data_IF_015633516966
#
_entry.id   IF_015633516966
#
_cell.length_a   1.000
_cell.length_b   1.000
_cell.length_c   1.000
_cell.angle_alpha   90.00
_cell.angle_beta   90.00
_cell.angle_gamma   90.00
#
_symmetry.space_group_name_H-M   'P 1'
#
loop_
_entity.id
_entity.type
_entity.pdbx_description
1 polymer ?
#
# COMPACT_ATOMS: atom_id res chain seq x y z
N UNK A 1 -25.64 -6.41 23.09
CA UNK A 1 -25.22 -7.28 22.51
C UNK A 1 -24.00 -7.01 21.25
N UNK A 2 -23.45 -6.88 21.04
CA UNK A 2 -22.42 -6.54 20.30
C UNK A 2 -22.22 -7.00 18.73
N UNK A 3 -22.60 -6.67 17.56
CA UNK A 3 -22.31 -7.33 16.30
C UNK A 3 -20.85 -7.36 16.27
N UNK A 4 -20.11 -8.47 16.78
CA UNK A 4 -18.55 -8.16 15.76
C UNK A 4 -18.29 -8.54 14.05
N UNK A 5 -17.49 -7.57 13.73
CA UNK A 5 -17.78 -7.32 12.75
C UNK A 5 -17.39 -8.68 12.01
N UNK A 6 -17.99 -8.50 10.69
CA UNK A 6 -17.69 -10.01 9.81
C UNK A 6 -16.13 -10.32 8.97
N UNK A 7 -15.58 -8.58 9.22
CA UNK A 7 -13.61 -8.63 9.33
C UNK A 7 -12.74 -9.60 10.67
N UNK A 8 -13.63 -9.40 11.52
CA UNK A 8 -13.04 -9.72 13.13
C UNK A 8 -13.51 -11.55 13.13
N UNK A 9 -14.65 -12.26 12.56
CA UNK A 9 -14.40 -13.30 11.91
C UNK A 9 -13.80 -13.91 10.52
N UNK A 10 -13.27 -13.07 9.71
CA UNK A 10 -12.50 -13.32 8.82
C UNK A 10 -11.35 -13.71 9.24
N UNK A 11 -10.79 -12.60 10.28
CA UNK A 11 -9.36 -12.38 10.88
C UNK A 11 -9.31 -13.92 12.33
N UNK A 12 -10.32 -14.80 12.22
CA UNK A 12 -10.15 -16.03 13.33
C UNK A 12 -10.06 -16.70 12.78
N UNK A 13 -9.90 -17.00 11.83
CA UNK A 13 -9.89 -18.23 10.85
C UNK A 13 -10.11 -19.58 11.58
N UNK A 14 -10.88 -20.70 11.21
CA UNK A 14 -11.51 -21.56 11.40
C UNK A 14 -10.34 -22.78 12.15
N UNK A 15 -10.03 -22.51 13.32
CA UNK A 15 -9.12 -23.75 14.21
C UNK A 15 -8.20 -24.75 13.70
N UNK A 16 -9.16 -25.60 12.47
CA UNK A 16 -8.81 -26.34 11.73
C UNK A 16 -8.35 -26.38 10.42
N UNK A 17 -7.57 -25.22 9.97
CA UNK A 17 -6.61 -24.80 8.83
C UNK A 17 -6.34 -23.16 8.62
N UNK A 18 -4.95 -23.05 8.90
CA UNK A 18 -4.22 -21.73 8.63
C UNK A 18 -4.91 -21.27 7.30
N UNK A 19 -5.60 -20.05 7.20
CA UNK A 19 -5.43 -19.34 6.09
C UNK A 19 -3.95 -18.84 5.69
N UNK A 20 -3.63 -18.88 6.39
CA UNK A 20 -1.92 -18.87 5.77
C UNK A 20 -1.24 -19.67 4.79
N UNK A 21 -0.38 -19.57 3.93
CA UNK A 21 0.13 -20.49 3.21
C UNK A 21 1.14 -20.73 3.47
N UNK A 22 2.17 -20.20 3.90
CA UNK A 22 3.19 -20.40 4.79
C UNK A 22 3.34 -20.35 6.43
N UNK A 23 4.37 -21.27 7.05
CA UNK A 23 4.84 -20.37 8.15
C UNK A 23 5.44 -19.44 8.67
N UNK A 24 5.93 -18.81 7.58
CA UNK A 24 6.42 -17.33 7.33
C UNK A 24 5.13 -16.73 7.55
N UNK A 25 4.25 -16.18 6.72
CA UNK A 25 3.08 -15.58 6.61
C UNK A 25 2.39 -15.83 7.80
N UNK A 26 2.11 -16.95 8.67
CA UNK A 26 1.36 -17.04 9.95
C UNK A 26 2.19 -16.53 10.97
N UNK A 27 3.42 -16.16 11.06
CA UNK A 27 3.98 -15.57 11.66
C UNK A 27 4.06 -14.07 11.81
N UNK A 28 4.07 -13.40 10.48
CA UNK A 28 3.59 -12.39 10.31
C UNK A 28 2.62 -12.02 10.51
N UNK A 29 1.37 -12.48 10.62
CA UNK A 29 0.23 -12.43 10.89
C UNK A 29 0.34 -12.14 12.37
N UNK A 30 0.53 -13.17 13.05
CA UNK A 30 0.64 -13.12 14.50
C UNK A 30 1.60 -12.08 14.87
N UNK A 31 2.45 -11.54 14.65
CA UNK A 31 2.98 -10.40 14.81
C UNK A 31 1.97 -8.96 14.69
N UNK A 32 1.63 -9.11 13.47
CA UNK A 32 0.61 -7.62 13.69
C UNK A 32 -0.51 -7.93 14.34
N UNK A 33 -0.93 -8.99 14.73
CA UNK A 33 -2.26 -8.57 15.32
C UNK A 33 -1.75 -8.50 16.85
N UNK A 34 -0.22 -9.44 17.16
CA UNK A 34 -0.01 -9.13 18.72
C UNK A 34 0.01 -7.30 18.48
N UNK A 35 0.94 -6.61 17.68
CA UNK A 35 0.89 -5.21 17.67
C UNK A 35 -0.29 -4.29 17.25
N UNK A 36 -1.45 -4.82 17.36
CA UNK A 36 -2.79 -4.42 17.06
C UNK A 36 -2.99 -3.45 15.40
N UNK A 37 -2.10 -4.14 14.20
CA UNK A 37 -1.97 -3.27 13.30
C UNK A 37 -3.01 -4.37 11.95
N UNK A 38 -4.06 -3.44 11.80
CA UNK A 38 -5.05 -4.06 11.08
C UNK A 38 -4.20 -4.33 9.64
N UNK A 39 -5.11 -5.14 8.77
CA UNK A 39 -4.04 -5.67 7.10
C UNK A 39 -5.52 -6.49 6.77
N UNK A 40 -5.15 -6.62 5.29
CA UNK A 40 -5.90 -7.65 4.53
C UNK A 40 -4.91 -8.67 4.25
N UNK A 41 -5.26 -9.80 4.43
CA UNK A 41 -4.87 -10.58 3.74
C UNK A 41 -4.57 -11.00 2.14
N UNK A 42 -3.49 -11.10 0.78
CA UNK A 42 -4.18 -11.67 -0.14
C UNK A 42 -4.75 -10.45 -1.14
N UNK A 43 -4.74 -9.02 -0.76
CA UNK A 43 -5.52 -7.70 -1.47
C UNK A 43 -5.10 -8.45 -3.25
N UNK A 44 -5.79 -7.97 -3.85
CA UNK A 44 -5.89 -7.99 -5.06
C UNK A 44 -5.51 -6.62 -5.96
N UNK A 45 -3.95 -7.07 -6.57
CA UNK A 45 -3.66 -5.46 -6.66
C UNK A 45 -3.33 -5.21 -8.36
N UNK A 46 -3.48 -4.55 -9.21
CA UNK A 46 -3.42 -4.03 -10.56
C UNK A 46 -1.96 -3.99 -10.48
N UNK A 47 -0.84 -4.73 -11.19
CA UNK A 47 0.43 -4.05 -11.69
C UNK A 47 0.29 -4.35 -13.16
N UNK A 48 1.51 -3.39 -14.05
CA UNK A 48 1.98 -3.31 -14.87
C UNK A 48 3.15 -4.08 -15.34
N UNK A 49 2.76 -5.16 -16.06
CA UNK A 49 4.09 -6.47 -16.02
C UNK A 49 4.88 -5.86 -17.40
N UNK A 50 5.89 -6.03 -17.83
CA UNK A 50 6.92 -6.01 -19.38
C UNK A 50 5.78 -5.95 -20.21
N UNK A 51 5.61 -5.34 -21.15
CA UNK A 51 5.01 -5.30 -22.22
C UNK A 51 3.41 -4.36 -22.22
N UNK A 52 3.66 -3.70 -20.60
CA UNK A 52 1.87 -2.72 -20.64
C UNK A 52 0.69 -3.13 -19.91
N UNK A 53 0.99 -4.85 -20.20
CA UNK A 53 -0.84 -5.30 -19.90
C UNK A 53 -0.58 -5.84 -18.64
N UNK A 54 -2.17 -5.15 -17.91
CA UNK A 54 -2.27 -5.06 -16.63
C UNK A 54 -2.43 -6.42 -16.47
N UNK A 55 -1.80 -6.86 -14.77
CA UNK A 55 -1.80 -8.31 -14.26
C UNK A 55 -2.74 -8.59 -12.87
N UNK A 56 -3.24 -9.08 -12.71
CA UNK A 56 -3.66 -8.92 -10.73
C UNK A 56 -2.70 -9.85 -10.27
N UNK A 57 -1.97 -9.61 -8.89
CA UNK A 57 -1.13 -9.85 -8.38
C UNK A 57 -2.04 -9.80 -6.30
N UNK A 58 -1.30 -10.59 -6.05
CA UNK A 58 -1.78 -10.61 -4.71
C UNK A 58 -0.84 -10.56 -3.46
N UNK A 59 -0.31 -9.46 -2.91
CA UNK A 59 0.31 -9.29 -2.08
C UNK A 59 0.20 -10.01 -0.87
N UNK A 60 0.90 -10.72 0.15
CA UNK A 60 0.61 -10.99 1.15
C UNK A 60 -0.07 -10.21 2.30
N UNK A 61 0.02 -9.00 2.53
CA UNK A 61 -0.67 -8.40 3.55
C UNK A 61 -0.86 -6.80 3.06
N UNK A 62 -2.20 -5.76 3.06
CA UNK A 62 -2.27 -4.58 3.46
C UNK A 62 -2.42 -4.43 4.26
N UNK A 63 -1.76 -3.72 4.68
CA UNK A 63 -1.95 -2.65 6.00
C UNK A 63 -2.12 -1.36 5.62
N UNK A 64 -3.63 -1.15 6.28
CA UNK A 64 -4.61 0.17 6.43
C UNK A 64 -3.92 1.22 6.55
N UNK A 65 -3.45 1.29 7.55
CA UNK A 65 -3.25 2.77 8.48
C UNK A 65 -1.96 2.97 7.69
N UNK A 66 -0.95 2.73 7.36
CA UNK A 66 0.01 2.38 6.86
C UNK A 66 -0.01 2.37 5.16
N UNK A 67 -0.83 1.93 4.59
CA UNK A 67 -1.11 2.29 3.06
C UNK A 67 0.21 1.38 2.27
N UNK A 68 0.55 0.42 3.36
CA UNK A 68 1.56 -0.12 2.60
C UNK A 68 1.52 -1.61 2.50
N UNK A 69 2.52 -2.13 1.81
CA UNK A 69 2.07 -4.12 1.93
C UNK A 69 3.48 -4.51 2.11
N UNK A 70 3.26 -6.12 3.07
CA UNK A 70 4.27 -6.96 2.98
C UNK A 70 3.66 -7.63 2.36
N UNK A 71 5.15 -8.56 2.06
CA UNK A 71 5.34 -9.71 0.86
C UNK A 71 6.27 -10.12 1.58
N UNK A 72 6.22 -11.66 1.63
CA UNK A 72 7.44 -12.92 2.36
C UNK A 72 7.63 -13.50 0.87
N UNK A 73 9.15 -13.45 0.56
CA UNK A 73 9.65 -14.37 -0.08
C UNK A 73 10.09 -15.67 0.60
N UNK A 74 9.40 -16.83 1.02
CA UNK A 74 9.90 -17.98 1.45
C UNK A 74 10.91 -18.86 0.88
N UNK A 75 10.75 -18.39 -0.73
CA UNK A 75 11.82 -19.50 -1.11
C UNK A 75 13.30 -18.63 -1.68
N UNK A 76 13.66 -17.59 -1.62
CA UNK A 76 14.79 -17.04 -1.74
C UNK A 76 16.62 -17.72 -1.82
N UNK A 77 16.09 -18.91 -1.46
CA UNK A 77 17.50 -19.55 -1.65
C UNK A 77 17.55 -20.37 -3.11
N UNK A 78 16.89 -19.90 -4.01
CA UNK A 78 17.05 -20.70 -5.64
C UNK A 78 17.62 -19.32 -6.48
N UNK A 79 17.97 -19.50 -7.23
CA UNK A 79 18.99 -18.81 -8.35
C UNK A 79 17.59 -17.66 -9.35
N UNK A 80 16.90 -18.92 -9.58
CA UNK A 80 15.79 -18.57 -10.38
C UNK A 80 14.40 -17.88 -10.01
N UNK A 81 14.61 -18.09 -8.61
CA UNK A 81 13.93 -17.23 -7.68
C UNK A 81 13.96 -15.70 -7.06
N UNK A 82 15.43 -15.84 -7.33
CA UNK A 82 15.75 -14.61 -6.79
C UNK A 82 15.50 -13.57 -7.90
N UNK A 83 15.87 -13.94 -9.46
CA UNK A 83 15.13 -13.10 -10.89
C UNK A 83 13.50 -12.84 -10.52
N UNK A 84 12.79 -13.83 -10.47
CA UNK A 84 11.35 -13.91 -10.40
C UNK A 84 11.05 -12.80 -8.83
N UNK A 85 11.38 -12.40 -7.60
CA UNK A 85 11.40 -11.68 -6.62
C UNK A 85 11.60 -10.07 -7.36
N UNK A 86 12.86 -10.25 -7.73
CA UNK A 86 13.22 -8.81 -8.48
C UNK A 86 12.14 -8.23 -9.28
N UNK A 87 12.16 -9.36 -10.21
CA UNK A 87 10.66 -8.73 -11.56
C UNK A 87 9.82 -8.38 -10.52
N UNK A 88 9.27 -8.94 -9.82
CA UNK A 88 8.21 -8.34 -8.78
C UNK A 88 8.34 -7.04 -8.23
N UNK A 89 9.21 -7.24 -7.51
CA UNK A 89 9.74 -5.61 -6.83
C UNK A 89 10.21 -4.35 -7.67
N UNK A 90 10.16 -4.96 -8.88
CA UNK A 90 10.48 -3.63 -9.87
C UNK A 90 8.80 -3.50 -10.67
N UNK A 91 8.17 -4.98 -10.51
CA UNK A 91 6.44 -4.34 -10.50
C UNK A 91 5.75 -3.67 -9.88
N UNK A 92 5.90 -3.63 -8.72
CA UNK A 92 5.55 -3.32 -7.42
C UNK A 92 5.88 -1.53 -7.45
N UNK A 93 7.20 -1.83 -7.80
CA UNK A 93 7.83 -0.50 -7.83
C UNK A 93 7.10 0.69 -8.86
N UNK A 94 7.43 0.26 -10.03
CA UNK A 94 6.82 0.79 -11.47
C UNK A 94 5.14 1.01 -10.86
N UNK A 95 3.98 0.08 -10.27
CA UNK A 95 2.88 0.68 -9.53
C UNK A 95 2.67 1.49 -8.45
N UNK A 96 3.61 1.99 -8.12
CA UNK A 96 3.86 3.18 -7.01
C UNK A 96 3.55 2.83 -5.70
N UNK A 97 3.55 1.29 -5.81
CA UNK A 97 3.15 0.63 -4.17
C UNK A 97 4.27 0.49 -3.29
N UNK A 98 3.90 0.76 -2.08
CA UNK A 98 4.90 0.65 -1.37
C UNK A 98 4.73 -0.65 -0.28
N UNK A 99 6.11 -1.40 -0.59
CA UNK A 99 6.14 -2.97 -0.27
C UNK A 99 7.24 -3.07 0.86
N UNK A 100 7.33 -4.11 1.87
CA UNK A 100 8.33 -4.20 2.71
C UNK A 100 8.37 -5.95 2.31
N UNK A 101 9.42 -6.09 1.75
CA UNK A 101 9.88 -7.17 1.75
C UNK A 101 10.83 -7.66 2.86
N UNK A 102 10.07 -9.51 3.12
CA UNK A 102 10.46 -9.89 4.70
C UNK A 102 11.00 -11.16 3.79
N UNK A 103 12.29 -11.56 4.66
CA UNK A 103 12.78 -13.58 3.89
C UNK A 103 13.03 -13.99 4.76
N UNK A 104 13.04 -15.65 4.77
CA UNK A 104 13.45 -16.54 6.04
C UNK A 104 14.68 -16.48 6.52
N UNK A 105 15.80 -15.36 6.54
CA UNK A 105 16.80 -15.37 7.03
C UNK A 105 16.47 -14.22 8.42
N UNK A 106 15.57 -13.16 7.99
CA UNK A 106 15.23 -12.68 8.67
C UNK A 106 14.42 -12.94 9.82
N UNK A 107 14.16 -13.58 9.49
CA UNK A 107 13.59 -14.33 11.31
C UNK A 107 14.03 -14.73 12.45
N UNK A 108 15.52 -15.00 12.16
CA UNK A 108 16.45 -14.86 13.16
C UNK A 108 16.90 -14.28 13.65
N UNK A 109 16.65 -12.73 13.20
CA UNK A 109 16.79 -11.62 13.82
C UNK A 109 16.10 -10.71 13.90
N UNK A 110 15.92 -9.47 14.51
CA UNK A 110 14.95 -8.44 14.92
C UNK A 110 14.01 -8.33 13.77
N UNK A 111 13.41 -8.97 13.17
CA UNK A 111 12.33 -9.06 12.08
C UNK A 111 10.96 -7.49 11.94
N UNK A 112 10.82 -8.58 13.06
CA UNK A 112 9.43 -6.96 13.88
C UNK A 112 10.00 -5.63 13.99
N UNK A 113 11.29 -5.48 14.43
CA UNK A 113 11.76 -4.08 14.52
C UNK A 113 12.11 -3.43 13.41
N UNK A 114 12.77 -4.28 12.34
CA UNK A 114 12.79 -4.28 11.06
C UNK A 114 11.60 -3.66 10.11
N UNK A 115 9.90 -4.41 10.40
CA UNK A 115 8.70 -4.26 10.05
C UNK A 115 8.17 -2.67 10.62
N UNK A 116 8.68 -2.47 11.49
CA UNK A 116 8.22 -1.07 12.28
C UNK A 116 8.95 -0.11 11.84
N UNK A 117 10.07 0.15 11.93
CA UNK A 117 11.32 0.52 11.17
C UNK A 117 11.07 1.12 9.74
N UNK A 118 10.30 0.05 8.35
CA UNK A 118 9.95 0.63 7.80
C UNK A 118 8.52 1.63 7.19
N UNK A 119 7.71 0.96 8.02
CA UNK A 119 6.74 1.54 8.07
C UNK A 119 6.79 3.15 8.78
N UNK A 120 7.36 3.27 9.96
CA UNK A 120 7.56 4.80 9.79
C UNK A 120 8.25 5.62 8.89
N UNK A 121 9.42 4.83 8.27
CA UNK A 121 9.50 5.91 7.15
C UNK A 121 9.02 5.55 5.97
N UNK A 122 8.39 4.72 5.73
CA UNK A 122 7.39 5.06 4.66
C UNK A 122 5.93 6.20 4.89
N UNK A 123 5.88 6.21 6.16
CA UNK A 123 4.85 7.11 6.55
C UNK A 123 5.22 8.54 6.55
N UNK A 124 6.56 8.60 7.21
CA UNK A 124 7.54 10.05 7.22
C UNK A 124 7.76 10.42 5.98
N UNK A 125 7.82 9.88 4.90
CA UNK A 125 8.75 9.83 3.65
C UNK A 125 7.27 10.81 3.32
N UNK A 126 6.00 10.14 3.17
CA UNK A 126 5.15 10.41 2.51
C UNK A 126 4.21 11.83 3.01
N UNK A 127 4.49 11.93 4.28
CA UNK A 127 4.31 13.24 5.38
C UNK A 127 5.17 14.29 4.94
N UNK A 128 6.51 13.73 4.22
CA UNK A 128 6.87 15.02 3.80
C UNK A 128 6.69 15.30 2.28
N UNK A 129 6.46 14.47 1.84
CA UNK A 129 5.48 14.50 0.33
C UNK A 129 4.40 15.32 0.12
N UNK A 130 3.76 15.50 0.87
CA UNK A 130 2.23 15.99 1.10
C UNK A 130 2.66 17.43 1.60
N UNK A 131 3.84 17.72 2.65
CA UNK A 131 4.00 19.22 2.70
C UNK A 131 4.70 19.75 1.94
N UNK A 132 5.62 19.28 1.26
CA UNK A 132 6.54 19.55 0.02
C UNK A 132 5.86 20.46 -0.88
N UNK A 133 4.64 19.54 -1.17
CA UNK A 133 3.55 19.86 -2.46
C UNK A 133 2.45 20.12 -2.02
N UNK A 134 2.65 21.48 -1.68
CA UNK A 134 0.88 22.25 -1.02
C UNK A 134 0.14 22.28 -2.35
N UNK A 135 -1.31 21.75 -2.06
CA UNK A 135 -2.45 21.42 -3.08
C UNK A 135 -2.74 22.61 -3.80
N UNK A 136 -2.37 23.92 -3.07
CA UNK A 136 -2.56 24.90 -3.81
C UNK A 136 -1.52 25.47 -4.78
N UNK A 137 -0.40 24.36 -4.86
CA UNK A 137 0.93 25.10 -5.43
C UNK A 137 0.54 24.87 -7.30
N UNK A 138 -0.40 23.58 -7.70
CA UNK A 138 -0.99 23.48 -9.08
C UNK A 138 -2.12 23.78 -9.38
N UNK A 139 -2.84 24.57 -8.95
CA UNK A 139 -4.46 25.36 -9.21
C UNK A 139 -4.54 26.70 -8.35
N UNK A 140 -3.32 27.59 -9.06
CA UNK A 140 -4.20 28.75 -9.44
C UNK A 140 -5.13 28.86 -10.30
N UNK A 141 -5.98 28.58 -10.04
CA UNK A 141 -7.41 28.73 -11.20
C UNK A 141 -6.61 31.12 -12.04
N UNK A 142 -6.07 30.30 -13.01
CA UNK A 142 -6.27 32.03 -13.41
C UNK A 142 -7.66 32.78 -13.71
N UNK A 143 -7.74 33.91 -13.20
CA UNK A 143 -8.61 34.77 -13.50
C UNK A 143 -9.40 34.75 -14.60
N UNK A 144 -8.52 34.36 -15.71
CA UNK A 144 -9.53 33.78 -17.08
C UNK A 144 -10.41 32.93 -17.08
N UNK A 145 -10.29 31.56 -16.47
CA UNK A 145 -10.99 30.44 -16.37
C UNK A 145 -12.38 30.29 -15.55
N UNK A 146 -12.17 31.62 -14.63
CA UNK A 146 -13.49 32.09 -13.86
C UNK A 146 -14.67 32.83 -14.95
N UNK A 147 -13.95 33.86 -15.49
CA UNK A 147 -14.62 34.22 -16.84
C UNK A 147 -15.28 33.77 -17.67
N UNK A 148 -14.44 31.98 -17.89
CA UNK A 148 -15.29 31.17 -19.23
C UNK A 148 -16.42 30.21 -18.30
N UNK A 149 -16.28 30.03 -17.15
CA UNK A 149 -17.32 29.47 -16.53
C UNK A 149 -18.82 29.52 -16.10
N UNK A 150 -18.54 31.11 -15.94
CA UNK A 150 -19.92 31.96 -15.31
C UNK A 150 -20.51 32.72 -16.27
N UNK A 151 -19.67 32.69 -17.68
CA UNK A 151 -20.44 33.59 -18.80
C UNK A 151 -21.24 34.60 -18.43
N UNK A 152 -20.11 35.56 -17.32
CA UNK A 152 -20.57 37.47 -16.81
C UNK A 152 -19.78 37.72 -17.76
N UNK A 153 -19.89 38.37 -18.54
CA UNK A 153 -19.46 39.28 -19.39
C UNK A 153 -20.39 40.76 -19.12
N UNK A 154 -19.24 41.58 -18.65
CA UNK A 154 -19.82 42.84 -17.77
C UNK A 154 -19.95 43.66 -18.81
N UNK A 155 -21.42 43.42 -18.90
CA UNK A 155 -22.07 44.60 -19.72
C UNK A 155 -21.90 46.07 -19.29
N UNK A 156 -20.92 47.01 -19.79
CA UNK A 156 -20.31 48.30 -19.37
C UNK A 156 -21.78 48.79 -18.90
N UNK A 157 -21.66 49.14 -17.69
CA UNK A 157 -22.80 50.56 -17.22
C UNK A 157 -21.95 51.60 -17.35
N UNK A 158 -22.22 52.48 -19.00
CA UNK A 158 -21.96 53.82 -19.01
C UNK A 158 -23.46 54.41 -18.68
N UNK A 159 -23.56 55.36 -17.62
CA UNK A 159 -23.90 56.88 -17.74
C UNK A 159 -25.46 56.50 -16.64
N UNK A 160 -25.00 56.83 -15.63
CA UNK A 160 -25.73 58.21 -14.96
C UNK A 160 -25.27 58.89 -13.74
#
# INVERSE_FOLDING_TARGET
MQRMSADLEYRLGDKSGSIYKSEGERKIAHFLDQSNIGYHYEPAVIVHADHGKPRIWYPDFYLHEFKTYLEYFGMADDRHYDQGVKAKQSAYKKAGLDVISIYPWMFRENWQGYIMKELERTTLSRYRNLMEKPYWSKTKPSFTSYRKLTGYGGKNLKGY
#
